data_IF_605782923446
#
_entry.id   IF_605782923446
#
_cell.length_a   1.000
_cell.length_b   1.000
_cell.length_c   1.000
_cell.angle_alpha   90.00
_cell.angle_beta   90.00
_cell.angle_gamma   90.00
#
_symmetry.space_group_name_H-M   'P 1'
#
loop_
_entity.id
_entity.type
_entity.pdbx_description
1 polymer ?
#
# COMPACT_ATOMS: atom_id res chain seq x y z
N UNK A 1 6.05 -22.02 -4.37
CA UNK A 1 7.30 -21.97 -3.42
C UNK A 1 8.16 -21.18 -3.61
N UNK A 2 9.18 -21.81 -4.55
CA UNK A 2 10.90 -21.50 -4.93
C UNK A 2 10.26 -20.25 -5.32
N UNK A 3 9.95 -19.80 -6.52
CA UNK A 3 9.67 -18.18 -7.39
C UNK A 3 9.05 -17.77 -6.18
N UNK A 4 8.18 -17.70 -5.29
CA UNK A 4 7.47 -16.42 -4.39
C UNK A 4 8.89 -16.18 -3.51
N UNK A 5 9.72 -16.84 -3.03
CA UNK A 5 11.09 -16.63 -2.17
C UNK A 5 11.75 -16.43 -2.87
N UNK A 6 12.06 -16.64 -4.03
CA UNK A 6 13.41 -16.03 -5.26
C UNK A 6 13.30 -14.34 -5.28
N UNK A 7 11.85 -14.15 -5.22
CA UNK A 7 11.21 -12.48 -5.31
C UNK A 7 11.30 -11.97 -4.00
N UNK A 8 11.21 -12.75 -2.86
CA UNK A 8 11.43 -11.69 -1.62
C UNK A 8 12.81 -11.53 -1.38
N UNK A 9 13.71 -12.62 -1.49
CA UNK A 9 15.20 -12.29 -1.11
C UNK A 9 15.80 -11.53 -2.35
N UNK A 10 15.45 -11.88 -3.44
CA UNK A 10 15.88 -10.01 -4.55
C UNK A 10 15.12 -8.96 -4.10
N UNK A 11 14.18 -8.86 -3.62
CA UNK A 11 13.42 -7.59 -3.01
C UNK A 11 14.30 -7.23 -1.89
N UNK A 12 14.44 -7.87 -1.08
CA UNK A 12 15.65 -7.55 0.14
C UNK A 12 16.69 -7.18 -0.24
N UNK A 13 17.12 -7.75 -0.91
CA UNK A 13 18.99 -7.44 -1.37
C UNK A 13 18.80 -6.39 -2.11
N UNK A 14 17.75 -6.18 -2.68
CA UNK A 14 17.62 -4.41 -3.47
C UNK A 14 17.52 -3.43 -2.47
N UNK A 15 16.70 -3.64 -1.90
CA UNK A 15 16.23 -2.66 -0.43
C UNK A 15 17.35 -2.13 -0.02
N UNK A 16 18.39 -3.12 0.67
CA UNK A 16 19.93 -2.93 1.03
C UNK A 16 20.95 -2.12 0.07
N UNK A 17 20.34 -2.16 -1.24
CA UNK A 17 21.33 -1.78 -2.00
C UNK A 17 21.02 0.19 -2.40
N UNK A 18 19.35 0.19 -2.67
CA UNK A 18 19.12 0.92 -3.10
C UNK A 18 18.46 2.01 -2.00
N UNK A 19 19.06 2.47 -1.28
CA UNK A 19 18.48 3.64 0.19
C UNK A 19 17.30 4.61 -0.50
N UNK A 20 17.46 4.61 -1.74
CA UNK A 20 16.32 5.47 -2.57
C UNK A 20 15.00 4.80 -1.98
N UNK A 21 14.72 3.89 -2.59
CA UNK A 21 13.72 2.75 -2.05
C UNK A 21 12.72 3.16 -1.03
N UNK A 22 13.62 3.73 0.04
CA UNK A 22 13.07 3.87 1.48
C UNK A 22 13.02 5.12 1.80
N UNK A 23 12.85 5.86 0.61
CA UNK A 23 12.54 7.53 0.54
C UNK A 23 11.40 7.50 1.62
N UNK A 24 10.40 7.15 1.41
CA UNK A 24 8.90 6.98 1.95
C UNK A 24 9.40 6.61 3.50
N UNK A 25 10.05 5.82 4.05
CA UNK A 25 10.23 5.82 5.24
C UNK A 25 10.81 7.00 6.18
N UNK A 26 11.87 7.39 5.15
CA UNK A 26 12.58 8.85 5.49
C UNK A 26 11.27 10.08 5.54
N UNK A 27 10.37 10.08 5.12
CA UNK A 27 10.01 11.23 4.79
C UNK A 27 8.58 10.77 6.11
N UNK A 28 8.03 9.64 6.08
CA UNK A 28 6.78 9.00 7.44
C UNK A 28 7.16 10.07 8.29
N UNK A 29 8.41 9.99 9.32
CA UNK A 29 8.74 10.86 10.65
C UNK A 29 8.44 12.08 10.83
N UNK A 30 9.15 12.81 9.12
CA UNK A 30 8.54 13.84 8.91
C UNK A 30 7.44 14.34 8.79
N UNK A 31 6.58 14.07 8.47
CA UNK A 31 5.06 14.07 8.01
C UNK A 31 4.23 13.61 9.52
N UNK A 32 4.53 12.89 10.07
CA UNK A 32 4.10 12.16 11.39
C UNK A 32 4.78 14.05 12.38
N UNK A 33 5.50 14.68 12.57
CA UNK A 33 5.30 15.37 12.93
C UNK A 33 4.70 17.14 12.47
N UNK A 34 4.84 16.64 10.92
CA UNK A 34 3.37 17.64 10.36
C UNK A 34 2.27 17.81 10.96
N UNK A 35 1.59 16.21 11.05
CA UNK A 35 0.14 16.08 11.11
C UNK A 35 0.33 16.52 12.51
N UNK A 36 0.58 15.77 13.65
CA UNK A 36 0.57 16.06 14.75
C UNK A 36 0.67 17.13 15.50
N UNK A 37 1.93 18.43 14.73
CA UNK A 37 1.92 19.57 15.01
C UNK A 37 0.68 20.46 14.42
N UNK A 38 0.42 20.44 13.42
CA UNK A 38 -0.76 20.56 12.86
C UNK A 38 -2.26 20.70 14.20
N UNK A 39 -2.37 19.25 14.72
CA UNK A 39 -3.41 18.55 15.26
C UNK A 39 -3.33 19.29 16.47
N UNK A 40 -2.40 19.10 17.55
CA UNK A 40 -2.34 19.94 18.28
C UNK A 40 -2.30 21.38 18.37
N UNK A 41 -1.76 22.33 17.78
CA UNK A 41 -1.90 23.73 17.02
C UNK A 41 -3.32 23.88 16.91
N UNK A 42 -4.50 22.96 16.47
CA UNK A 42 -5.56 23.26 16.32
C UNK A 42 -6.69 22.94 17.67
N UNK A 43 -5.53 22.41 18.62
CA UNK A 43 -6.44 21.96 19.77
C UNK A 43 -7.22 20.98 19.70
N UNK A 44 -7.17 19.30 18.48
CA UNK A 44 -7.90 18.68 18.07
C UNK A 44 -7.60 16.89 18.44
N UNK A 45 -7.44 16.94 19.65
CA UNK A 45 -6.56 15.61 20.39
C UNK A 45 -7.18 14.31 20.00
N UNK A 46 -8.52 14.50 19.73
CA UNK A 46 -9.46 13.60 19.10
C UNK A 46 -8.61 12.81 17.97
N UNK A 47 -7.76 13.80 16.93
CA UNK A 47 -7.27 13.37 15.81
C UNK A 47 -5.70 12.82 15.58
N UNK A 48 -5.32 12.94 17.42
CA UNK A 48 -3.88 12.78 17.04
C UNK A 48 -3.44 11.09 16.72
N UNK A 49 -4.63 10.29 17.08
CA UNK A 49 -4.69 8.71 16.59
C UNK A 49 -4.28 9.08 14.56
N UNK A 50 -5.34 9.85 14.04
CA UNK A 50 -4.89 9.81 12.76
C UNK A 50 -4.01 10.42 12.20
N UNK A 51 -3.66 11.46 12.74
CA UNK A 51 -2.34 11.62 12.66
C UNK A 51 -0.77 11.12 12.74
N UNK A 52 -1.21 10.23 13.21
CA UNK A 52 0.03 9.09 13.51
C UNK A 52 0.05 8.17 12.54
N UNK A 53 -1.04 7.17 12.46
CA UNK A 53 -1.70 6.21 11.22
C UNK A 53 -1.38 6.91 9.94
N UNK A 54 -1.85 8.23 9.70
CA UNK A 54 -1.82 8.66 7.91
C UNK A 54 -0.35 8.51 7.55
N UNK A 55 0.61 8.91 8.04
CA UNK A 55 2.11 9.01 7.73
C UNK A 55 2.22 7.34 7.22
N UNK A 56 2.36 6.17 8.38
CA UNK A 56 2.56 4.91 8.43
C UNK A 56 1.84 4.31 6.98
N UNK A 57 0.37 4.82 6.92
CA UNK A 57 -0.69 4.06 5.56
C UNK A 57 0.15 4.82 4.00
N UNK A 58 0.24 6.33 4.24
CA UNK A 58 0.82 7.14 3.10
C UNK A 58 2.16 6.13 2.74
N UNK A 59 2.82 5.38 3.65
CA UNK A 59 4.20 4.74 3.16
C UNK A 59 4.15 3.59 3.01
N UNK A 60 2.39 2.89 3.30
CA UNK A 60 2.87 1.55 2.75
C UNK A 60 2.23 1.90 1.36
N UNK A 61 1.36 2.46 1.26
CA UNK A 61 0.61 2.87 -0.15
C UNK A 61 1.52 3.31 -1.14
N UNK A 62 2.59 4.33 -0.74
CA UNK A 62 4.04 5.11 -1.80
C UNK A 62 4.46 3.98 -2.07
N UNK A 63 5.67 3.58 -0.87
CA UNK A 63 6.56 2.47 -1.52
C UNK A 63 5.76 0.63 -2.36
N UNK A 64 4.46 0.08 -2.23
CA UNK A 64 4.13 -0.65 -3.06
C UNK A 64 3.76 0.03 -4.61
N UNK A 65 3.63 0.88 -4.21
CA UNK A 65 3.34 1.77 -5.46
C UNK A 65 4.59 1.72 -6.60
N UNK A 66 5.74 2.43 -5.98
CA UNK A 66 6.85 2.80 -6.51
C UNK A 66 7.65 1.72 -6.80
N UNK A 67 7.60 0.53 -6.23
CA UNK A 67 8.15 -0.75 -6.66
C UNK A 67 7.27 -1.53 -7.20
N UNK A 68 5.52 -1.38 -7.48
CA UNK A 68 5.10 -1.89 -9.11
C UNK A 68 5.51 -1.41 -10.24
N UNK A 69 6.09 0.60 -9.86
CA UNK A 69 6.96 0.46 -11.26
C UNK A 69 8.25 0.32 -11.84
N UNK A 70 8.98 0.20 -10.25
CA UNK A 70 10.33 0.28 -10.77
C UNK A 70 10.58 -1.22 -11.43
N UNK A 71 9.46 -2.03 -11.20
CA UNK A 71 9.14 -3.42 -11.79
C UNK A 71 9.07 -3.55 -12.80
N UNK A 72 8.34 -2.46 -13.73
CA UNK A 72 7.97 -2.44 -15.40
C UNK A 72 8.89 -1.78 -15.71
N UNK A 73 9.92 -1.18 -15.35
CA UNK A 73 10.33 -0.05 -15.67
C UNK A 73 11.85 -0.90 -15.83
N UNK A 74 12.15 -1.47 -15.17
CA UNK A 74 13.75 -2.54 -14.84
C UNK A 74 13.30 -3.49 -15.85
N UNK A 75 12.18 -4.15 -16.08
CA UNK A 75 11.98 -5.05 -17.03
C UNK A 75 12.23 -4.80 -18.60
N UNK A 76 11.29 -3.12 -18.44
CA UNK A 76 11.76 -2.83 -20.22
C UNK A 76 13.42 -2.06 -20.10
N UNK A 77 13.83 -1.65 -19.04
CA UNK A 77 15.02 -1.32 -19.20
C UNK A 77 16.11 -2.77 -19.66
N UNK A 78 15.93 -3.63 -19.10
CA UNK A 78 16.54 -4.91 -19.47
C UNK A 78 16.72 -5.72 -20.91
N UNK A 79 15.14 -5.45 -21.38
CA UNK A 79 14.72 -5.80 -22.37
C UNK A 79 14.12 -7.39 -22.21
N UNK A 80 13.83 -7.62 -21.20
CA UNK A 80 13.62 -9.19 -21.01
C UNK A 80 12.20 -9.10 -20.60
N UNK A 81 11.43 -7.85 -21.01
CA UNK A 81 9.65 -8.25 -21.47
C UNK A 81 9.22 -9.12 -22.35
N UNK A 82 9.83 -9.23 -23.03
CA UNK A 82 9.47 -9.65 -24.05
C UNK A 82 9.68 -11.74 -23.83
N UNK A 83 10.84 -11.92 -22.76
CA UNK A 83 10.82 -12.99 -22.68
C UNK A 83 10.22 -12.93 -21.45
N UNK A 84 9.57 -12.47 -20.73
CA UNK A 84 8.58 -12.59 -19.35
C UNK A 84 6.71 -12.50 -20.40
N UNK A 85 6.81 -12.10 -21.35
CA UNK A 85 5.66 -12.08 -22.27
C UNK A 85 5.64 -13.74 -22.48
N UNK A 86 6.72 -14.55 -23.03
CA UNK A 86 7.29 -16.02 -23.35
C UNK A 86 6.95 -16.94 -22.25
N UNK A 87 6.95 -16.27 -20.83
CA UNK A 87 6.55 -17.24 -19.86
C UNK A 87 5.71 -16.30 -18.53
N UNK A 88 4.29 -15.88 -18.78
CA UNK A 88 3.48 -15.93 -17.84
C UNK A 88 3.44 -16.76 -16.36
N UNK A 89 3.14 -17.98 -16.36
CA UNK A 89 2.84 -18.59 -15.35
C UNK A 89 3.91 -18.66 -14.12
N UNK A 90 4.99 -17.83 -14.47
CA UNK A 90 5.92 -17.81 -13.19
C UNK A 90 6.19 -16.45 -12.76
N UNK A 91 6.01 -15.22 -13.11
CA UNK A 91 6.01 -14.15 -12.76
C UNK A 91 5.11 -13.64 -11.36
N UNK A 92 3.85 -14.62 -11.78
CA UNK A 92 2.67 -14.23 -10.64
C UNK A 92 3.68 -14.83 -9.02
N UNK A 93 4.32 -15.51 -9.13
CA UNK A 93 4.66 -15.66 -7.68
C UNK A 93 5.91 -15.22 -7.09
N UNK A 94 6.41 -14.50 -8.24
CA UNK A 94 7.57 -13.20 -8.44
C UNK A 94 7.22 -12.27 -7.95
N UNK A 95 6.52 -11.92 -8.37
CA UNK A 95 5.98 -10.10 -8.34
C UNK A 95 4.88 -10.30 -6.86
N UNK A 96 4.49 -11.18 -6.39
CA UNK A 96 3.94 -11.09 -5.45
C UNK A 96 4.81 -11.48 -3.69
N UNK A 97 5.63 -12.05 -4.34
CA UNK A 97 7.04 -12.10 -3.13
C UNK A 97 7.93 -10.84 -2.94
N UNK A 98 7.89 -10.21 -3.95
CA UNK A 98 9.14 -8.94 -3.86
C UNK A 98 7.51 -7.67 -3.21
N UNK A 99 6.57 -7.98 -3.84
CA UNK A 99 5.48 -6.51 -3.05
C UNK A 99 5.22 -7.02 -1.60
N UNK A 100 5.33 -8.32 -1.40
CA UNK A 100 5.12 -8.34 0.03
C UNK A 100 6.80 -8.39 1.15
N UNK A 101 7.58 -8.16 0.47
CA UNK A 101 8.35 -8.04 1.16
C UNK A 101 8.13 -6.33 1.19
N UNK A 102 8.00 -5.45 0.55
CA UNK A 102 8.25 -4.10 0.80
C UNK A 102 7.14 -3.71 1.73
N UNK A 103 5.94 -4.22 1.68
CA UNK A 103 4.36 -3.93 1.82
C UNK A 103 5.19 -4.29 3.77
N UNK A 104 5.92 -5.42 4.06
CA UNK A 104 6.03 -5.54 5.37
C UNK A 104 6.75 -4.74 5.54
N UNK A 105 7.63 -4.41 4.61
CA UNK A 105 8.77 -3.19 5.04
C UNK A 105 8.30 -1.26 5.67
N UNK A 106 7.13 -1.67 5.17
CA UNK A 106 6.92 -0.54 5.15
C UNK A 106 5.76 -0.57 6.57
N UNK A 107 5.72 -1.34 7.16
CA UNK A 107 5.37 -1.26 8.53
C UNK A 107 6.65 -0.82 9.89
N UNK A 108 7.66 -0.47 8.90
CA UNK A 108 8.67 0.18 9.72
C UNK A 108 8.12 1.73 9.61
N UNK A 109 7.60 2.31 8.82
CA UNK A 109 6.45 3.69 9.05
C UNK A 109 5.83 3.88 10.26
N UNK A 110 4.90 2.84 10.64
CA UNK A 110 4.23 3.15 11.85
C UNK A 110 5.12 2.57 12.72
N UNK A 111 6.08 2.32 13.09
CA UNK A 111 6.53 2.35 14.62
C UNK A 111 7.74 3.49 13.83
N UNK A 112 7.74 4.33 13.41
CA UNK A 112 8.67 5.64 12.98
C UNK A 112 7.72 6.46 13.37
N UNK A 113 6.66 6.66 13.11
CA UNK A 113 5.59 7.15 13.41
C UNK A 113 4.96 7.38 14.61
N UNK A 114 4.86 5.95 15.61
CA UNK A 114 4.70 6.10 16.96
C UNK A 114 5.86 6.75 17.89
N UNK A 115 7.19 6.16 17.17
CA UNK A 115 8.05 6.72 17.85
C UNK A 115 8.13 8.53 17.89
N UNK A 116 8.25 8.72 17.32
CA UNK A 116 7.80 10.07 16.84
C UNK A 116 6.58 10.53 17.43
N UNK A 117 5.64 9.87 17.64
CA UNK A 117 4.64 10.90 18.75
C UNK A 117 4.46 10.22 19.87
N UNK A 118 5.54 9.56 20.59
CA UNK A 118 5.69 8.82 22.16
C UNK A 118 7.27 10.14 22.70
N UNK A 119 7.97 10.30 21.63
CA UNK A 119 8.91 10.72 21.76
C UNK A 119 9.10 12.29 21.71
N UNK A 120 8.82 12.47 20.40
CA UNK A 120 8.59 14.23 20.07
C UNK A 120 7.06 15.25 21.09
N UNK A 121 6.28 14.37 21.07
CA UNK A 121 5.01 15.09 21.18
C UNK A 121 4.31 14.79 22.51
N UNK A 122 4.73 13.71 23.48
CA UNK A 122 4.66 12.87 24.71
C UNK A 122 3.25 12.58 24.15
N UNK A 123 2.76 11.79 23.21
CA UNK A 123 1.86 11.30 23.28
C UNK A 123 1.86 9.78 23.16
N UNK A 124 1.66 8.81 24.48
CA UNK A 124 1.33 7.61 24.09
C UNK A 124 0.68 7.35 24.05
N UNK A 125 0.40 6.25 22.37
CA UNK A 125 0.15 5.52 22.00
C UNK A 125 -0.34 4.03 22.16
N UNK A 126 -1.44 3.90 22.93
CA UNK A 126 -2.29 2.56 23.71
C UNK A 126 -2.50 1.67 22.83
N UNK A 127 -2.25 0.50 22.52
CA UNK A 127 -2.92 -0.51 21.69
C UNK A 127 -4.21 -1.13 22.92
N UNK A 128 -5.49 -0.37 22.69
CA UNK A 128 -6.34 -1.28 23.62
C UNK A 128 -6.86 -2.56 23.26
N UNK A 129 -6.86 -2.89 21.76
CA UNK A 129 -6.95 -4.06 21.24
C UNK A 129 -6.25 -4.99 20.59
N UNK A 130 -4.83 -5.36 20.81
CA UNK A 130 -3.82 -5.53 20.40
C UNK A 130 -4.18 -6.88 19.63
N UNK A 131 -5.01 -7.70 19.81
CA UNK A 131 -4.96 -8.75 18.86
C UNK A 131 -5.64 -8.42 17.77
N UNK A 132 -6.86 -7.65 17.32
CA UNK A 132 -7.75 -7.02 16.10
C UNK A 132 -6.39 -5.75 15.85
N UNK A 133 -5.63 -5.26 16.16
CA UNK A 133 -4.66 -4.62 15.41
C UNK A 133 -3.82 -5.38 14.61
N UNK A 134 -3.09 -6.12 15.40
CA UNK A 134 -1.99 -7.59 15.03
C UNK A 134 -3.04 -8.12 13.48
N UNK A 135 -4.18 -8.20 13.81
CA UNK A 135 -5.13 -9.10 12.75
C UNK A 135 -5.58 -8.00 11.58
N UNK A 136 -5.72 -7.07 12.11
CA UNK A 136 -5.47 -5.68 10.87
C UNK A 136 -4.46 -5.53 10.17
N UNK A 137 -3.27 -5.59 10.54
CA UNK A 137 -1.79 -4.89 9.99
C UNK A 137 -1.98 -6.09 8.68
N UNK A 138 -1.80 -7.46 9.60
CA UNK A 138 -1.70 -8.36 8.65
C UNK A 138 -3.00 -8.76 7.25
N UNK A 139 -4.03 -8.03 7.63
CA UNK A 139 -5.10 -8.59 6.67
C UNK A 139 -4.74 -7.12 5.42
N UNK A 140 -4.12 -5.50 6.22
CA UNK A 140 -3.86 -4.42 5.01
C UNK A 140 -2.69 -4.86 4.45
N UNK A 141 -1.92 -6.20 4.83
CA UNK A 141 -0.62 -6.40 4.50
C UNK A 141 -0.70 -7.09 2.67
N UNK A 142 -1.92 -7.97 3.48
CA UNK A 142 -2.14 -9.32 2.42
C UNK A 142 -2.94 -8.34 0.84
N UNK A 143 -4.10 -7.67 1.70
CA UNK A 143 -5.01 -6.98 0.82
C UNK A 143 -4.18 -5.33 -0.17
N UNK A 144 -3.03 -5.02 0.46
CA UNK A 144 -2.02 -4.26 -0.18
C UNK A 144 -1.24 -5.19 -1.14
N UNK A 145 -0.75 -5.93 -0.99
CA UNK A 145 0.17 -6.83 -1.46
C UNK A 145 -1.39 -7.54 -2.73
N UNK A 146 -1.70 -7.87 -2.66
CA UNK A 146 -3.41 -8.12 -3.82
C UNK A 146 -3.30 -7.06 -4.61
N UNK A 147 -3.17 -5.70 -4.11
CA UNK A 147 -3.48 -4.82 -5.36
C UNK A 147 -2.74 -3.98 -5.64
N UNK A 148 -1.03 -4.00 -5.28
CA UNK A 148 -0.09 -3.69 -5.81
C UNK A 148 0.00 -4.03 -7.33
N UNK A 149 -0.36 -5.71 -7.82
CA UNK A 149 -0.40 -5.94 -9.33
C UNK A 149 -1.40 -5.54 -10.31
N UNK A 150 -2.78 -4.96 -9.78
CA UNK A 150 -3.56 -3.73 -10.64
C UNK A 150 -2.86 -2.87 -11.12
N UNK A 151 -1.57 -1.86 -9.75
CA UNK A 151 -1.24 -1.16 -10.48
C UNK A 151 -0.35 -1.12 -11.30
N UNK A 152 1.16 -2.61 -11.20
CA UNK A 152 1.50 -2.72 -12.14
C UNK A 152 1.20 -2.91 -13.36
N UNK A 153 -0.33 -3.42 -13.74
CA UNK A 153 -1.16 -4.05 -14.61
C UNK A 153 -1.51 -2.70 -15.10
N UNK A 154 -1.59 -1.76 -14.37
CA UNK A 154 -1.85 -0.48 -15.29
C UNK A 154 -0.56 0.46 -15.56
N UNK A 155 0.86 -0.13 -14.93
CA UNK A 155 1.91 0.99 -15.36
C UNK A 155 2.17 0.11 -16.84
N UNK A 156 1.66 -1.25 -16.69
CA UNK A 156 2.70 -2.03 -17.96
C UNK A 156 1.60 -0.57 -19.57
N UNK A 157 0.38 -0.40 -18.88
CA UNK A 157 -0.34 -0.21 -19.96
C UNK A 157 0.00 1.70 -20.08
N UNK A 158 0.60 2.58 -19.45
CA UNK A 158 0.83 3.77 -19.16
C UNK A 158 2.01 4.01 -19.78
N UNK A 159 2.37 4.86 -20.56
CA UNK A 159 3.53 5.47 -21.07
C UNK A 159 4.48 6.09 -20.04
N UNK A 160 3.72 5.79 -18.60
CA UNK A 160 4.59 6.70 -17.49
C UNK A 160 3.75 6.36 -16.34
N UNK A 161 4.28 5.21 -15.27
CA UNK A 161 4.17 4.57 -13.72
C UNK A 161 3.99 6.12 -13.19
N UNK A 162 5.14 7.11 -13.14
CA UNK A 162 5.61 7.88 -12.29
C UNK A 162 4.29 8.91 -12.75
N UNK A 163 3.21 9.44 -13.38
CA UNK A 163 2.30 10.10 -13.25
C UNK A 163 1.30 9.63 -13.12
N UNK A 164 0.74 8.66 -13.50
CA UNK A 164 -0.34 7.76 -12.43
C UNK A 164 0.22 7.86 -10.88
N UNK A 165 1.14 7.31 -10.64
CA UNK A 165 2.12 7.26 -8.80
C UNK A 165 1.54 8.79 -8.20
N UNK A 166 1.74 9.73 -9.41
CA UNK A 166 1.86 11.31 -8.38
C UNK A 166 -0.20 11.55 -8.63
N UNK A 167 -0.62 10.96 -9.33
CA UNK A 167 -2.12 11.82 -9.92
C UNK A 167 -3.06 11.13 -9.14
N UNK A 168 -2.50 9.45 -8.88
CA UNK A 168 -3.83 8.32 -8.16
C UNK A 168 -3.51 8.77 -6.66
N UNK A 169 -2.34 8.89 -6.52
CA UNK A 169 -2.52 8.40 -4.48
C UNK A 169 -2.85 9.95 -3.66
N UNK A 170 -3.01 10.53 -4.33
CA UNK A 170 -3.82 11.82 -3.54
C UNK A 170 -5.32 11.18 -3.77
N UNK A 171 -6.21 11.08 -4.54
CA UNK A 171 -7.68 10.23 -4.10
C UNK A 171 -7.36 9.12 -3.23
N UNK A 172 -6.63 8.20 -3.74
CA UNK A 172 -6.45 7.28 -2.67
C UNK A 172 -6.64 7.48 -1.04
N UNK A 173 -5.50 8.48 -0.91
CA UNK A 173 -5.28 9.31 0.36
C UNK A 173 -6.58 9.61 1.02
N UNK A 174 -7.46 10.50 0.51
CA UNK A 174 -9.09 10.42 0.94
C UNK A 174 -9.83 9.65 0.89
N UNK A 175 -10.20 8.78 -0.08
CA UNK A 175 -11.08 8.15 -0.19
C UNK A 175 -10.82 7.06 0.89
N UNK A 176 -9.35 6.49 0.95
CA UNK A 176 -9.08 5.47 1.91
C UNK A 176 -8.73 5.59 3.16
N UNK A 177 -9.61 7.23 3.76
CA UNK A 177 -9.37 7.36 5.03
C UNK A 177 -8.56 7.95 5.44
N UNK A 178 -7.37 7.87 4.81
CA UNK A 178 -6.08 8.27 5.43
C UNK A 178 -5.84 9.45 6.34
N UNK A 179 -6.08 10.09 5.29
CA UNK A 179 -5.99 11.61 6.13
C UNK A 179 -6.91 12.31 7.00
N UNK A 180 -7.79 11.81 6.44
CA UNK A 180 -9.62 12.19 7.18
C UNK A 180 -10.43 11.46 7.46
N UNK A 181 -10.61 10.62 8.38
CA UNK A 181 -11.87 9.87 8.77
C UNK A 181 -12.66 9.93 7.51
N UNK A 182 -13.33 8.55 7.27
CA UNK A 182 -14.77 8.67 6.15
C UNK A 182 -15.49 9.34 6.96
N UNK A 183 -15.96 9.12 8.34
CA UNK A 183 -17.65 9.67 8.80
C UNK A 183 -17.12 11.38 8.94
N UNK A 184 -16.45 11.57 8.37
CA UNK A 184 -15.65 13.17 8.25
C UNK A 184 -16.16 13.57 6.52
N UNK A 185 -15.69 12.76 5.73
CA UNK A 185 -16.58 13.40 4.48
C UNK A 185 -17.86 13.40 3.85
N UNK A 186 -17.79 14.20 3.11
CA UNK A 186 -19.24 14.40 2.33
C UNK A 186 -20.26 13.33 2.26
N UNK A 187 -21.29 13.07 1.95
CA UNK A 187 -22.40 12.25 2.21
C UNK A 187 -22.24 11.17 0.58
N UNK A 188 -21.61 12.44 -0.42
CA UNK A 188 -21.45 11.35 -1.72
C UNK A 188 -20.40 10.61 -1.80
N UNK A 189 -19.24 10.90 -1.31
CA UNK A 189 -17.77 10.31 -1.17
C UNK A 189 -17.72 9.16 -0.36
N UNK A 190 -18.48 9.06 0.49
CA UNK A 190 -18.85 8.19 1.92
C UNK A 190 -18.96 6.27 1.01
N UNK A 191 -19.92 6.30 -0.19
CA UNK A 191 -20.42 5.13 -0.49
C UNK A 191 -18.80 4.39 -1.45
N UNK A 192 -18.30 5.70 -2.22
CA UNK A 192 -17.20 5.51 -2.88
C UNK A 192 -16.07 5.09 -2.17
N UNK A 193 -15.63 5.18 -0.66
CA UNK A 193 -14.25 5.10 0.00
C UNK A 193 -15.19 3.66 0.81
N UNK A 194 -15.99 3.09 0.79
CA UNK A 194 -16.34 1.76 1.16
C UNK A 194 -16.05 1.01 0.49
N UNK A 195 -15.92 1.00 -1.01
CA UNK A 195 -15.19 0.28 -1.65
C UNK A 195 -13.30 -0.14 -1.69
N UNK A 196 -13.08 0.41 -1.21
CA UNK A 196 -11.59 1.02 -0.61
C UNK A 196 -11.42 0.12 -0.11
N UNK A 197 -10.55 -0.64 0.00
CA UNK A 197 -9.97 -1.55 1.08
C UNK A 197 -9.06 -1.14 2.37
N UNK A 198 -8.57 0.28 1.98
CA UNK A 198 -7.75 0.61 3.01
C UNK A 198 -8.58 1.98 4.10
N UNK A 199 -9.70 1.97 3.57
CA UNK A 199 -10.49 3.28 4.81
C UNK A 199 -11.25 2.34 6.02
N UNK A 200 -11.45 0.84 5.43
CA UNK A 200 -11.65 -0.41 6.34
C UNK A 200 -10.33 -0.69 7.12
N UNK A 201 -9.64 -0.52 6.49
CA UNK A 201 -7.81 -0.88 7.50
C UNK A 201 -7.52 0.46 8.23
N UNK A 202 -7.90 1.73 7.60
CA UNK A 202 -7.81 2.46 8.65
C UNK A 202 -8.39 2.83 9.80
N UNK A 203 -9.64 2.94 9.17
CA UNK A 203 -11.01 2.84 10.87
C UNK A 203 -10.58 1.81 11.76
N UNK A 204 -10.58 0.41 11.37
CA UNK A 204 -9.95 -0.66 12.15
C UNK A 204 -8.29 -0.25 13.03
N UNK A 205 -7.67 0.09 12.46
CA UNK A 205 -6.66 0.46 13.07
C UNK A 205 -6.51 1.29 14.04
N UNK A 206 -7.27 2.28 13.98
CA UNK A 206 -7.86 3.87 14.48
C UNK A 206 -8.73 2.91 15.49
N UNK A 207 -9.59 2.06 15.57
CA UNK A 207 -10.49 1.49 16.47
C UNK A 207 -9.75 0.74 16.93
N UNK A 208 -9.00 0.10 17.28
CA UNK A 208 -7.93 -1.13 18.02
C UNK A 208 -7.05 -0.29 18.62
N UNK A 209 -7.05 1.33 18.40
CA UNK A 209 -5.95 1.96 19.82
C UNK A 209 -6.99 2.99 20.73
N UNK A 210 -8.12 2.75 20.51
CA UNK A 210 -9.75 3.39 21.39
C UNK A 210 -9.88 2.08 22.15
N UNK A 211 -10.00 2.43 23.72
CA UNK A 211 -11.00 1.67 24.46
C UNK A 211 -12.02 1.05 24.34
N UNK A 212 -12.90 2.01 23.49
CA UNK A 212 -14.04 1.65 22.80
C UNK A 212 -13.85 -0.13 22.25
N UNK A 213 -15.04 -0.72 22.50
CA UNK A 213 -15.10 -2.12 21.86
C UNK A 213 -15.63 -1.53 20.21
N UNK A 214 -14.39 -2.00 18.84
CA UNK A 214 -15.24 -1.78 17.72
C UNK A 214 -16.06 -2.23 17.57
N UNK A 215 -16.97 -1.61 16.32
CA UNK A 215 -18.12 -2.35 16.01
C UNK A 215 -17.86 -3.67 15.04
N UNK A 216 -18.64 -4.48 14.66
CA UNK A 216 -18.62 -5.33 14.55
C UNK A 216 -16.83 -5.49 13.14
N UNK A 217 -15.63 -6.26 14.60
CA UNK A 217 -14.79 -5.96 13.82
C UNK A 217 -14.42 -7.53 13.27
N UNK A 218 -15.09 -8.39 13.30
CA UNK A 218 -15.06 -9.81 12.34
C UNK A 218 -15.50 -9.32 10.82
N UNK A 219 -16.69 -8.28 10.30
CA UNK A 219 -16.96 -8.12 8.93
C UNK A 219 -16.16 -7.01 8.66
N UNK A 220 -15.62 -6.31 9.68
CA UNK A 220 -14.69 -5.56 8.67
C UNK A 220 -13.60 -5.80 8.28
N UNK A 221 -12.96 -6.96 9.33
CA UNK A 221 -11.24 -7.63 8.54
C UNK A 221 -11.89 -8.45 7.53
N UNK A 222 -12.82 -9.08 7.25
CA UNK A 222 -13.41 -10.14 6.17
C UNK A 222 -13.75 -9.06 5.17
N UNK A 223 -14.42 -7.78 5.34
CA UNK A 223 -14.07 -6.56 4.36
C UNK A 223 -13.14 -6.23 3.63
N UNK A 224 -11.83 -6.03 4.49
CA UNK A 224 -10.81 -5.50 3.99
C UNK A 224 -10.03 -7.35 3.36
N UNK A 225 -10.18 -8.44 3.90
CA UNK A 225 -9.50 -9.52 3.28
C UNK A 225 -10.16 -9.93 2.03
N UNK A 226 -11.49 -9.81 2.28
CA UNK A 226 -12.65 -9.59 0.78
C UNK A 226 -12.40 -8.95 -0.20
N UNK A 227 -11.64 -7.64 -0.20
CA UNK A 227 -11.60 -6.28 -1.00
C UNK A 227 -10.10 -6.86 -1.53
N UNK A 228 -9.31 -7.33 -0.74
CA UNK A 228 -7.87 -8.07 -1.01
C UNK A 228 -7.74 -8.68 -1.47
N UNK A 229 -8.53 -10.01 -1.52
CA UNK A 229 -8.73 -11.44 -2.36
C UNK A 229 -9.35 -10.63 -3.55
N UNK A 230 -10.41 -9.48 -3.76
CA UNK A 230 -11.18 -9.09 -5.14
C UNK A 230 -10.19 -8.70 -5.88
N UNK A 231 -9.00 -7.71 -4.96
CA UNK A 231 -7.86 -6.97 -6.14
C UNK A 231 -6.53 -8.22 -6.45
N UNK A 232 -6.48 -8.91 -5.71
CA UNK A 232 -5.67 -10.12 -6.18
C UNK A 232 -6.44 -11.08 -7.04
N UNK A 233 -7.24 -10.95 -7.27
CA UNK A 233 -7.67 -12.10 -7.97
C UNK A 233 -8.43 -10.86 -9.79
N UNK A 234 -8.33 -9.40 -9.60
CA UNK A 234 -8.46 -8.58 -10.49
C UNK A 234 -6.90 -8.52 -10.88
N UNK A 235 -6.12 -8.36 -10.30
CA UNK A 235 -4.38 -8.24 -10.66
C UNK A 235 -4.38 -9.45 -11.74
N UNK A 236 -4.94 -10.55 -10.76
CA UNK A 236 -4.25 -11.97 -11.73
C UNK A 236 -5.01 -11.74 -12.91
N UNK A 237 -6.21 -11.35 -13.32
CA UNK A 237 -6.99 -11.36 -14.38
C UNK A 237 -6.21 -10.97 -15.31
N UNK A 238 -5.79 -9.10 -14.72
CA UNK A 238 -5.09 -8.35 -15.42
C UNK A 238 -3.84 -7.86 -16.26
N UNK A 239 -3.25 -8.85 -15.63
CA UNK A 239 -1.19 -9.13 -15.82
C UNK A 239 -2.12 -10.50 -17.09
N UNK A 240 -2.74 -11.12 -16.89
CA UNK A 240 -3.10 -12.53 -17.73
C UNK A 240 -3.41 -12.05 -18.94
N UNK A 241 -4.47 -10.74 -18.79
CA UNK A 241 -4.79 -10.33 -20.16
C UNK A 241 -3.56 -9.49 -20.72
N UNK A 242 -2.88 -8.53 -20.10
CA UNK A 242 -2.19 -7.42 -20.66
C UNK A 242 -1.02 -8.53 -21.19
N UNK A 243 -0.03 -9.54 -20.79
CA UNK A 243 0.68 -10.25 -21.52
C UNK A 243 -0.05 -11.15 -22.68
N UNK A 244 -1.20 -11.68 -22.95
CA UNK A 244 -1.91 -11.98 -23.83
C UNK A 244 -2.23 -11.25 -25.13
N UNK A 245 -2.42 -10.06 -24.74
CA UNK A 245 -2.44 -8.83 -25.40
C UNK A 245 -0.65 -8.87 -26.51
N UNK A 246 -0.11 -8.50 -25.25
CA UNK A 246 1.38 -8.49 -25.76
C UNK A 246 1.81 -9.33 -26.58
N UNK A 247 1.26 -10.87 -26.62
CA UNK A 247 2.08 -11.83 -27.32
C UNK A 247 1.29 -11.70 -28.85
N UNK A 248 0.03 -11.17 -28.74
CA UNK A 248 -1.04 -10.93 -30.32
C UNK A 248 -0.28 -10.06 -31.16
N UNK A 249 -0.02 -9.00 -30.63
CA UNK A 249 0.06 -7.86 -31.18
C UNK A 249 1.94 -7.95 -31.80
N UNK A 250 2.32 -8.70 -31.60
CA UNK A 250 3.86 -8.51 -31.62
C UNK A 250 4.62 -6.90 -31.36
N UNK A 251 3.76 -6.80 -30.71
CA UNK A 251 4.39 -4.42 -30.75
C UNK A 251 5.39 -4.35 -30.18
N UNK A 252 6.16 -4.70 -29.23
CA UNK A 252 7.17 -4.68 -28.20
C UNK A 252 8.48 -4.03 -29.41
N UNK A 253 8.38 -4.74 -30.57
CA UNK A 253 9.44 -4.57 -31.51
C UNK A 253 9.85 -2.89 -31.75
N UNK A 254 9.17 -2.01 -31.31
CA UNK A 254 9.06 -1.01 -32.00
C UNK A 254 8.48 0.17 -30.97
N UNK A 255 9.54 0.64 -29.96
CA UNK A 255 9.47 1.90 -29.13
C UNK A 255 10.67 1.97 -28.81
N UNK A 256 11.64 2.09 -29.01
CA UNK A 256 12.94 3.14 -28.47
C UNK A 256 12.61 4.30 -28.64
#
# INVERSE_FOLDING_TARGET
>A
MRLLLTGAAYQLRLLRRSPGDLIALATTPLLTVVFLAVVEHNGRPDLAVNAVLAPALIALWGMSLLIAGDMIDAERATGTFEVLVATPARLWPLFTGRVLVVTVVSLLGLVESWLVATVVFGVPLRVAHPGLFAVTLLATVLAMSGHAGVMTSLFVLSRSARIFQNSLSFPFYVLGGVLVPVALLPAFLRPVSTVVFLSWSADLLRDSLRPAAPDSPVLRVGMVLGLGAAGAALSWWLLSVVLRRARRTGSIALGG
#
